data_IF_270634620106
#
_entry.id   IF_270634620106
#
_cell.length_a   1.000
_cell.length_b   1.000
_cell.length_c   1.000
_cell.angle_alpha   90.00
_cell.angle_beta   90.00
_cell.angle_gamma   90.00
#
_symmetry.space_group_name_H-M   'P 1'
#
loop_
_entity.id
_entity.type
_entity.pdbx_description
1 polymer ?
#
# COMPACT_ATOMS: atom_id res chain seq x y z
N UNK A 1 -19.78 45.50 -40.96
CA UNK A 1 -20.77 44.62 -40.45
C UNK A 1 -19.98 42.90 -40.72
N UNK A 2 -19.63 42.87 -38.98
CA UNK A 2 -18.78 41.21 -38.87
C UNK A 2 -19.49 40.29 -38.16
N UNK A 3 -20.60 39.49 -38.58
CA UNK A 3 -21.59 38.62 -37.89
C UNK A 3 -20.57 37.99 -36.91
N UNK A 4 -20.82 37.69 -35.39
CA UNK A 4 -20.23 37.03 -34.74
C UNK A 4 -20.88 35.64 -34.77
N UNK A 5 -20.39 34.65 -34.76
CA UNK A 5 -20.74 33.38 -34.87
C UNK A 5 -21.02 33.10 -33.46
N UNK A 6 -22.23 32.94 -32.71
CA UNK A 6 -22.56 31.94 -31.26
C UNK A 6 -22.20 31.08 -31.63
N UNK A 7 -20.63 30.27 -30.86
CA UNK A 7 -20.75 28.98 -30.87
C UNK A 7 -21.73 28.02 -29.65
N UNK A 8 -22.66 27.02 -29.98
CA UNK A 8 -23.45 26.29 -28.96
C UNK A 8 -22.27 25.91 -27.59
N UNK A 9 -22.91 26.15 -26.62
CA UNK A 9 -21.98 25.34 -25.26
C UNK A 9 -22.16 24.32 -25.51
N UNK A 10 -21.21 23.42 -25.05
CA UNK A 10 -20.66 22.02 -25.07
C UNK A 10 -22.04 21.39 -23.88
N UNK A 11 -22.93 20.43 -24.65
CA UNK A 11 -23.55 19.77 -23.50
C UNK A 11 -23.10 19.17 -22.34
N UNK A 12 -23.55 19.98 -20.93
CA UNK A 12 -23.10 18.91 -19.66
C UNK A 12 -24.06 17.94 -19.42
N UNK A 13 -22.93 17.23 -19.04
CA UNK A 13 -23.07 15.80 -18.89
C UNK A 13 -24.22 15.95 -17.61
N UNK A 14 -25.66 15.46 -17.81
CA UNK A 14 -26.04 15.23 -16.96
C UNK A 14 -25.78 14.67 -15.23
N UNK A 15 -25.84 15.19 -14.58
CA UNK A 15 -25.11 14.38 -13.02
C UNK A 15 -26.16 13.17 -12.64
N UNK A 16 -25.62 12.10 -12.91
CA UNK A 16 -25.97 10.48 -12.08
C UNK A 16 -26.69 11.41 -11.07
N UNK A 17 -27.98 11.35 -11.23
CA UNK A 17 -28.90 11.24 -10.06
C UNK A 17 -29.00 9.86 -9.00
N UNK A 18 -29.43 10.45 -7.52
CA UNK A 18 -29.46 9.27 -6.47
C UNK A 18 -29.69 8.00 -6.41
N UNK A 19 -31.19 7.94 -7.95
CA UNK A 19 -31.36 6.72 -8.03
C UNK A 19 -30.05 5.95 -8.72
N UNK A 20 -29.49 6.83 -10.11
CA UNK A 20 -28.06 6.02 -10.27
C UNK A 20 -27.25 5.41 -9.80
N UNK A 21 -27.16 6.19 -8.78
CA UNK A 21 -26.12 5.80 -7.29
C UNK A 21 -26.33 4.77 -6.67
N UNK A 22 -27.52 4.47 -6.87
CA UNK A 22 -27.97 3.62 -5.67
C UNK A 22 -28.23 2.12 -6.78
N UNK A 23 -28.09 2.50 -7.92
CA UNK A 23 -28.17 1.03 -8.92
C UNK A 23 -27.24 0.69 -8.85
N UNK A 24 -26.06 1.14 -8.96
CA UNK A 24 -24.31 1.42 -9.21
C UNK A 24 -24.13 0.73 -8.00
N UNK A 25 -24.44 1.29 -6.95
CA UNK A 25 -24.23 0.46 -5.48
C UNK A 25 -24.38 -0.93 -5.44
N UNK A 26 -25.76 -0.86 -6.05
CA UNK A 26 -26.10 -2.52 -5.83
C UNK A 26 -25.62 -3.48 -7.04
N UNK A 27 -25.27 -3.15 -7.84
CA UNK A 27 -24.82 -3.69 -8.99
C UNK A 27 -23.16 -4.17 -8.70
N UNK A 28 -22.75 -3.34 -7.68
CA UNK A 28 -21.19 -3.43 -7.37
C UNK A 28 -20.87 -4.70 -6.26
N UNK A 29 -22.27 -4.96 -5.44
CA UNK A 29 -22.70 -5.90 -4.92
C UNK A 29 -22.23 -7.38 -5.55
N UNK A 30 -22.25 -7.42 -7.15
CA UNK A 30 -21.85 -8.86 -7.72
C UNK A 30 -20.78 -9.11 -8.28
N UNK A 31 -20.07 -9.78 -7.72
CA UNK A 31 -18.63 -10.08 -7.93
C UNK A 31 -18.44 -9.85 -9.64
N UNK A 32 -18.78 -10.27 -10.45
CA UNK A 32 -18.92 -10.54 -11.87
C UNK A 32 -18.14 -8.71 -12.40
N UNK A 33 -19.80 -7.90 -11.98
CA UNK A 33 -20.12 -6.78 -12.08
C UNK A 33 -18.82 -5.83 -11.20
N UNK A 34 -18.97 -6.33 -10.08
CA UNK A 34 -17.57 -5.38 -9.67
C UNK A 34 -16.20 -5.71 -9.84
N UNK A 35 -15.86 -6.65 -10.61
CA UNK A 35 -14.60 -7.13 -10.96
C UNK A 35 -13.94 -6.27 -12.45
N UNK A 36 -15.04 -6.57 -13.44
CA UNK A 36 -15.07 -6.73 -15.34
C UNK A 36 -15.76 -5.39 -15.58
N UNK A 37 -17.01 -4.95 -14.73
CA UNK A 37 -18.52 -3.74 -15.90
C UNK A 37 -17.57 -2.80 -14.68
N UNK A 38 -17.56 -2.25 -13.37
CA UNK A 38 -17.34 -1.58 -12.74
C UNK A 38 -15.85 -0.69 -13.00
N UNK A 39 -15.05 -1.22 -13.57
CA UNK A 39 -13.59 -0.76 -14.11
C UNK A 39 -13.93 -0.25 -15.20
N UNK A 40 -14.62 -0.57 -15.67
CA UNK A 40 -15.06 -0.03 -17.65
C UNK A 40 -15.92 0.88 -17.45
N UNK A 41 -16.66 0.93 -16.43
CA UNK A 41 -17.40 2.27 -16.33
C UNK A 41 -16.85 3.36 -15.81
N UNK A 42 -15.51 3.49 -15.05
CA UNK A 42 -14.77 4.05 -14.57
C UNK A 42 -13.70 4.67 -15.32
N UNK A 43 -13.16 3.65 -16.26
CA UNK A 43 -12.63 3.97 -17.51
C UNK A 43 -12.92 4.77 -18.30
N UNK A 44 -14.48 4.51 -18.76
CA UNK A 44 -15.27 5.21 -19.79
C UNK A 44 -15.87 7.14 -19.20
N UNK A 45 -15.80 6.90 -17.65
CA UNK A 45 -16.03 8.74 -16.49
C UNK A 45 -15.17 9.20 -16.84
N UNK A 46 -13.42 8.15 -16.57
CA UNK A 46 -12.33 9.60 -16.74
C UNK A 46 -11.91 9.31 -18.31
N UNK A 47 -11.90 8.81 -18.80
CA UNK A 47 -11.83 9.81 -20.65
C UNK A 47 -12.46 11.32 -20.76
N UNK A 48 -13.75 10.91 -19.87
CA UNK A 48 -14.32 12.63 -19.97
C UNK A 48 -14.51 13.73 -19.07
N UNK A 49 -13.13 13.54 -18.29
CA UNK A 49 -12.89 14.59 -17.31
C UNK A 49 -11.18 15.13 -17.59
N UNK A 50 -11.06 16.33 -17.84
CA UNK A 50 -9.82 17.19 -17.89
C UNK A 50 -9.03 16.98 -16.71
N UNK A 51 -8.09 16.29 -16.99
CA UNK A 51 -6.70 16.09 -15.91
C UNK A 51 -5.96 17.16 -15.59
N UNK A 52 -5.83 18.41 -16.07
CA UNK A 52 -5.73 19.98 -15.91
C UNK A 52 -6.05 20.20 -15.03
N UNK A 53 -7.49 20.87 -14.77
CA UNK A 53 -8.34 21.15 -13.66
C UNK A 53 -8.27 20.17 -12.25
N UNK A 54 -8.21 19.18 -12.59
CA UNK A 54 -8.24 17.96 -11.20
C UNK A 54 -6.68 18.54 -10.32
N UNK A 55 -5.54 18.38 -11.48
CA UNK A 55 -4.48 18.51 -10.89
C UNK A 55 -4.01 20.04 -10.36
N UNK A 56 -4.68 21.04 -11.02
CA UNK A 56 -4.66 22.86 -10.59
C UNK A 56 -5.46 22.65 -9.23
N UNK A 57 -6.96 21.97 -9.12
CA UNK A 57 -7.43 21.95 -7.97
C UNK A 57 -6.81 21.15 -6.90
N UNK A 58 -6.51 19.88 -6.90
CA UNK A 58 -5.53 19.41 -5.96
C UNK A 58 -4.41 20.36 -5.48
N UNK A 59 -3.24 21.05 -6.34
CA UNK A 59 -2.47 21.59 -5.80
C UNK A 59 -3.07 22.88 -5.37
N UNK A 60 -4.02 23.22 -5.80
CA UNK A 60 -5.10 24.81 -4.86
C UNK A 60 -4.56 24.50 -3.61
N UNK A 61 -5.72 22.62 -3.50
CA UNK A 61 -5.62 22.48 -1.74
C UNK A 61 -4.58 22.40 -1.23
N UNK A 62 -3.30 21.93 -1.66
CA UNK A 62 -1.92 22.00 -0.73
C UNK A 62 -1.55 23.16 -0.89
N UNK A 63 -2.13 24.14 -1.66
CA UNK A 63 -0.94 25.03 -1.57
C UNK A 63 -2.07 25.78 -0.23
N UNK A 64 -3.01 25.82 -0.33
CA UNK A 64 -4.07 26.19 0.63
C UNK A 64 -3.49 25.83 2.31
N UNK A 65 -3.32 24.67 2.10
CA UNK A 65 -3.06 23.73 3.46
C UNK A 65 -2.02 24.11 4.18
N UNK A 66 -1.05 24.83 2.97
CA UNK A 66 0.89 24.71 3.48
C UNK A 66 0.66 26.06 4.05
N UNK A 67 -0.33 27.00 3.52
CA UNK A 67 -0.45 28.53 4.12
C UNK A 67 -0.95 29.06 5.60
N UNK A 68 -2.31 27.62 6.30
CA UNK A 68 -2.02 27.42 7.97
C UNK A 68 -0.94 27.17 8.96
N UNK A 69 -1.73 27.94 9.69
CA UNK A 69 -1.04 27.48 11.00
C UNK A 69 -1.28 26.37 11.97
N UNK A 70 -0.80 25.58 13.05
CA UNK A 70 -0.82 24.49 13.41
C UNK A 70 -1.16 23.44 12.80
N UNK A 71 -1.09 22.37 13.63
CA UNK A 71 -1.05 20.77 12.80
C UNK A 71 -2.31 20.40 11.95
N UNK A 72 -1.44 19.93 10.93
CA UNK A 72 -2.37 18.77 9.87
C UNK A 72 -2.25 17.41 10.09
N UNK A 73 -3.66 17.15 9.89
CA UNK A 73 -3.90 15.29 9.90
C UNK A 73 -2.76 14.81 8.23
N UNK A 74 -2.04 13.97 8.39
CA UNK A 74 -1.83 13.52 7.19
C UNK A 74 -2.49 11.72 6.95
N UNK A 75 -3.16 11.49 6.25
CA UNK A 75 -4.17 10.49 6.07
C UNK A 75 -5.74 10.72 6.61
N UNK A 76 -6.69 9.53 7.29
CA UNK A 76 -6.14 8.52 7.63
C UNK A 76 -5.58 7.67 6.87
N UNK A 77 -4.89 6.52 6.97
CA UNK A 77 -5.03 5.66 5.78
C UNK A 77 -5.84 4.56 6.06
N UNK A 78 -7.09 3.85 5.34
CA UNK A 78 -7.75 3.03 5.87
C UNK A 78 -7.87 1.86 4.42
N UNK A 79 -6.50 1.94 3.87
CA UNK A 79 -6.31 1.19 2.70
C UNK A 79 -5.59 0.32 2.56
N UNK A 80 -5.11 -0.61 1.29
CA UNK A 80 -4.34 -1.72 1.52
C UNK A 80 -2.91 -1.06 1.78
N UNK A 81 -1.75 -2.19 2.04
CA UNK A 81 -0.66 -1.87 2.91
C UNK A 81 0.24 -1.55 1.72
N UNK A 82 -0.12 -2.58 0.48
CA UNK A 82 0.61 -2.34 -0.64
C UNK A 82 -0.01 -0.72 -1.96
N UNK A 83 -0.70 -0.17 -1.64
CA UNK A 83 -1.15 0.98 -1.82
C UNK A 83 -0.28 2.32 -0.75
N UNK A 84 -0.22 1.81 0.45
CA UNK A 84 0.61 2.81 1.05
C UNK A 84 1.97 2.79 0.57
N UNK A 85 2.37 2.03 0.97
CA UNK A 85 4.02 1.94 0.24
C UNK A 85 4.16 2.10 -1.29
N UNK A 86 3.57 1.79 -2.25
CA UNK A 86 3.79 2.22 -3.44
C UNK A 86 3.65 3.57 -4.18
N UNK A 87 2.76 4.27 -3.22
CA UNK A 87 1.60 5.53 -3.60
C UNK A 87 1.97 6.36 -2.73
N UNK A 88 0.96 5.96 -1.41
CA UNK A 88 1.16 7.38 -0.39
C UNK A 88 1.95 7.66 -0.01
N UNK A 89 2.71 6.84 0.20
CA UNK A 89 3.92 7.38 1.11
C UNK A 89 4.85 8.57 -0.04
N UNK A 90 5.06 8.14 -1.26
CA UNK A 90 6.25 8.52 -2.07
C UNK A 90 4.89 9.56 -2.80
N UNK A 91 3.86 9.74 -2.37
CA UNK A 91 2.95 11.32 -2.67
C UNK A 91 3.54 11.91 -2.04
N UNK A 92 3.04 11.86 -0.40
CA UNK A 92 3.36 12.16 0.53
C UNK A 92 4.66 13.06 0.60
N UNK A 93 5.68 12.38 0.42
CA UNK A 93 7.16 12.60 0.46
C UNK A 93 7.16 13.97 -0.99
N UNK A 94 6.90 13.57 -2.06
CA UNK A 94 6.61 15.20 -2.75
C UNK A 94 5.51 15.91 -2.69
N UNK A 95 4.51 15.89 -1.55
CA UNK A 95 3.85 16.92 -0.92
C UNK A 95 4.64 17.71 -0.07
N UNK A 96 5.34 16.72 0.75
CA UNK A 96 5.89 17.57 2.01
C UNK A 96 7.10 18.51 1.10
N UNK A 97 7.67 17.80 0.10
CA UNK A 97 8.99 18.65 -0.72
C UNK A 97 8.32 19.81 -1.54
N UNK A 98 6.90 19.79 -2.45
CA UNK A 98 6.87 20.17 -3.18
C UNK A 98 5.93 21.92 -2.32
N UNK A 99 5.01 21.49 -1.60
CA UNK A 99 4.25 22.52 -0.82
C UNK A 99 5.56 22.86 -0.01
N UNK A 100 6.05 22.42 0.85
CA UNK A 100 7.68 23.17 1.74
C UNK A 100 6.51 22.95 3.21
N UNK A 101 6.34 21.89 3.36
CA UNK A 101 5.24 21.15 4.69
C UNK A 101 6.16 21.21 5.52
N UNK A 102 6.46 21.89 6.99
CA UNK A 102 6.98 21.37 7.97
C UNK A 102 6.46 20.18 8.53
N UNK A 103 7.26 19.01 8.78
CA UNK A 103 7.20 17.85 9.12
C UNK A 103 6.55 17.97 10.85
N UNK A 104 7.04 18.69 11.38
CA UNK A 104 6.95 19.05 13.36
C UNK A 104 5.24 19.58 12.83
N UNK A 105 4.65 19.25 12.41
CA UNK A 105 3.06 20.27 11.94
C UNK A 105 2.30 18.86 11.69
N UNK A 106 3.12 18.09 11.00
CA UNK A 106 2.34 16.64 10.41
C UNK A 106 2.01 15.77 11.69
N UNK A 107 0.84 15.20 11.66
CA UNK A 107 0.40 14.30 12.00
C UNK A 107 0.08 12.86 11.63
N UNK A 108 0.41 11.94 11.23
CA UNK A 108 0.31 11.32 10.23
C UNK A 108 -0.62 9.79 11.17
N UNK A 109 -1.40 9.52 10.44
CA UNK A 109 -2.39 8.72 10.54
C UNK A 109 -2.47 6.97 9.94
N UNK A 110 -2.06 5.87 10.67
CA UNK A 110 -2.14 4.72 10.10
C UNK A 110 -2.42 3.49 11.16
N UNK A 111 -2.02 2.66 11.07
CA UNK A 111 -2.13 1.32 11.53
C UNK A 111 -1.02 0.49 11.87
N UNK A 112 -0.88 -0.56 12.83
CA UNK A 112 0.20 -1.49 12.77
C UNK A 112 1.60 -0.80 13.09
N UNK A 113 1.48 -0.02 13.62
CA UNK A 113 2.66 0.83 14.18
C UNK A 113 3.88 1.49 13.17
N UNK A 114 3.30 1.96 12.20
CA UNK A 114 4.43 2.02 10.96
C UNK A 114 4.81 3.55 11.22
N UNK A 115 5.15 3.85 11.96
CA UNK A 115 5.53 5.50 12.32
C UNK A 115 7.01 5.51 11.74
N UNK A 116 7.74 4.51 11.56
CA UNK A 116 9.23 4.72 10.58
C UNK A 116 9.11 4.94 8.95
N UNK A 117 7.79 4.23 8.11
CA UNK A 117 7.52 4.94 6.75
C UNK A 117 7.19 6.17 7.00
N UNK A 118 6.79 6.90 7.56
CA UNK A 118 6.25 8.02 7.70
C UNK A 118 7.68 8.91 8.72
N UNK A 119 8.72 8.46 8.44
CA UNK A 119 10.01 9.12 9.03
C UNK A 119 10.06 10.41 7.94
N UNK A 120 10.84 11.56 8.16
CA UNK A 120 11.49 12.67 7.20
C UNK A 120 10.00 13.24 6.77
N UNK A 121 8.20 12.78 6.72
CA UNK A 121 7.15 12.77 6.38
C UNK A 121 6.62 13.88 7.51
N UNK A 122 6.33 13.10 8.64
CA UNK A 122 5.64 13.37 9.74
C UNK A 122 6.59 13.45 11.26
N UNK A 123 6.34 14.26 12.17
CA UNK A 123 6.89 14.09 13.26
C UNK A 123 6.13 13.11 14.30
N UNK A 124 5.12 13.62 13.84
CA UNK A 124 4.28 13.08 15.01
C UNK A 124 3.52 11.47 14.37
N UNK A 125 2.93 10.58 14.68
CA UNK A 125 2.38 9.61 14.20
C UNK A 125 0.89 8.78 15.41
N UNK A 126 0.08 9.09 14.83
CA UNK A 126 -1.40 8.26 15.38
C UNK A 126 -1.53 6.75 15.39
N UNK A 127 -1.40 5.91 15.60
CA UNK A 127 -1.95 4.51 15.24
C UNK A 127 -3.49 4.46 15.33
N UNK A 128 -4.14 3.93 14.56
CA UNK A 128 -5.55 3.62 14.29
C UNK A 128 -5.83 2.98 15.59
N UNK A 129 -4.87 1.83 15.73
CA UNK A 129 -5.29 1.11 17.14
C UNK A 129 -4.97 1.62 18.33
N UNK A 130 -4.63 3.22 18.78
CA UNK A 130 -5.08 4.14 19.76
C UNK A 130 -6.34 4.22 19.95
N UNK A 131 -7.37 4.82 18.79
CA UNK A 131 -8.47 5.36 18.30
C UNK A 131 -9.49 4.27 18.95
N UNK A 132 -9.21 2.89 18.40
CA UNK A 132 -10.67 2.04 18.03
C UNK A 132 -9.72 0.82 18.66
N UNK A 133 -10.29 -0.17 19.11
CA UNK A 133 -10.13 -1.75 19.08
C UNK A 133 -10.20 -2.14 17.57
N UNK A 134 -9.88 -3.64 17.80
CA UNK A 134 -9.65 -4.54 16.33
C UNK A 134 -11.18 -4.52 15.48
N UNK A 135 -11.92 -4.91 16.51
CA UNK A 135 -13.64 -4.87 16.36
C UNK A 135 -14.47 -3.37 15.92
N UNK A 136 -13.92 -2.64 16.95
CA UNK A 136 -14.56 -1.48 16.33
C UNK A 136 -14.33 -1.16 15.05
N UNK A 137 -12.76 -0.84 14.47
CA UNK A 137 -12.05 -0.78 13.31
C UNK A 137 -12.95 -1.48 12.10
N UNK A 138 -12.87 -2.82 12.31
CA UNK A 138 -13.36 -3.64 11.35
C UNK A 138 -14.56 -3.34 10.92
N UNK A 139 -15.36 -3.18 12.04
CA UNK A 139 -16.82 -2.60 11.69
C UNK A 139 -16.99 -1.16 11.21
N UNK A 140 -16.37 -0.87 11.37
CA UNK A 140 -16.57 0.79 10.94
C UNK A 140 -15.69 0.80 9.26
N UNK A 141 -14.67 -0.03 9.25
CA UNK A 141 -14.07 -0.01 7.74
C UNK A 141 -15.00 -0.89 6.46
N UNK A 142 -15.27 -1.85 7.13
CA UNK A 142 -16.90 -2.37 6.67
C UNK A 142 -17.79 -2.02 6.31
N UNK A 143 -18.40 -1.25 6.97
CA UNK A 143 -19.52 -0.30 6.97
C UNK A 143 -19.02 1.13 5.84
N UNK A 144 -17.93 1.48 5.88
CA UNK A 144 -17.18 2.41 4.73
C UNK A 144 -17.15 1.85 3.32
N UNK A 145 -17.07 0.50 3.60
CA UNK A 145 -16.47 -0.06 2.04
C UNK A 145 -17.95 -0.34 1.44
N UNK A 146 -19.29 -0.90 2.42
CA UNK A 146 -20.68 -1.51 1.85
C UNK A 146 -20.80 -0.08 1.57
N UNK A 147 -21.15 1.12 1.84
CA UNK A 147 -21.17 2.48 1.89
C UNK A 147 -20.84 2.84 0.33
N UNK A 148 -19.34 2.62 0.25
CA UNK A 148 -18.41 3.35 -0.74
C UNK A 148 -18.34 2.44 -2.09
N UNK A 149 -18.48 0.94 -2.22
CA UNK A 149 -18.69 -0.21 -2.95
C UNK A 149 -17.02 -0.49 -3.52
N UNK A 150 -15.79 0.23 -2.63
CA UNK A 150 -14.97 -0.55 -2.66
C UNK A 150 -13.88 0.55 -1.41
N UNK A 151 -12.63 -0.43 -1.38
CA UNK A 151 -11.44 0.08 -0.39
C UNK A 151 -10.83 0.94 -0.27
N UNK A 152 -10.98 1.47 -1.72
CA UNK A 152 -10.25 3.28 -1.94
C UNK A 152 -10.51 3.96 -1.63
N UNK A 153 -9.93 5.33 -1.45
CA UNK A 153 -10.42 6.46 -0.47
C UNK A 153 -10.44 7.83 -1.57
N UNK A 154 -11.35 7.04 -2.62
CA UNK A 154 -11.50 8.46 -3.56
C UNK A 154 -12.26 9.96 -3.11
N UNK A 155 -12.71 9.71 -1.73
CA UNK A 155 -13.60 10.75 -1.09
C UNK A 155 -13.32 10.61 0.61
N UNK A 156 -13.83 11.85 1.37
CA UNK A 156 -13.60 12.00 2.29
C UNK A 156 -14.92 11.31 2.99
N UNK A 157 -14.79 10.62 4.03
CA UNK A 157 -16.12 9.87 4.40
C UNK A 157 -16.09 10.53 5.76
N UNK A 158 -17.46 9.51 6.55
CA UNK A 158 -17.86 9.66 8.03
C UNK A 158 -17.02 9.66 8.79
N UNK A 159 -16.20 7.91 8.34
CA UNK A 159 -15.48 7.59 9.56
C UNK A 159 -13.90 8.98 9.23
N UNK A 160 -13.34 8.99 8.07
CA UNK A 160 -12.28 10.07 7.87
C UNK A 160 -12.58 11.24 8.67
N UNK A 161 -13.62 11.34 9.24
CA UNK A 161 -13.83 12.86 10.19
C UNK A 161 -14.14 12.30 11.46
N UNK A 162 -14.56 11.55 11.62
CA UNK A 162 -14.29 10.99 12.80
C UNK A 162 -12.91 10.45 13.26
N UNK A 163 -12.21 9.93 12.53
CA UNK A 163 -10.45 10.27 13.42
C UNK A 163 -9.97 11.17 13.62
N UNK A 164 -10.22 12.08 12.17
CA UNK A 164 -9.60 13.42 12.29
C UNK A 164 -10.22 14.13 13.67
N UNK A 165 -11.23 14.02 14.34
CA UNK A 165 -12.28 14.35 15.63
C UNK A 165 -11.46 13.77 17.24
N UNK A 166 -11.12 12.24 16.69
CA UNK A 166 -10.65 11.86 17.97
C UNK A 166 -8.99 11.86 17.65
N UNK A 167 -8.77 12.12 16.65
CA UNK A 167 -6.53 12.88 16.92
C UNK A 167 -6.77 14.35 17.21
N UNK A 168 -7.64 15.07 16.91
CA UNK A 168 -7.54 16.05 17.45
C UNK A 168 -7.95 16.65 19.17
N UNK A 169 -8.95 15.53 19.92
CA UNK A 169 -8.90 15.45 20.84
C UNK A 169 -7.76 14.85 21.43
N UNK A 170 -7.59 13.93 21.29
CA UNK A 170 -5.80 13.42 21.94
C UNK A 170 -5.21 14.11 21.89
N UNK A 171 -4.73 14.68 21.14
CA UNK A 171 -3.59 15.64 20.61
C UNK A 171 -3.73 16.96 21.61
N UNK A 172 -5.39 17.21 21.70
CA UNK A 172 -5.72 18.87 22.60
C UNK A 172 -5.40 19.94 21.88
N UNK A 173 -5.51 19.27 20.60
CA UNK A 173 -5.08 20.35 19.17
C UNK A 173 -5.93 20.54 17.75
N UNK A 174 -6.71 21.33 17.81
CA UNK A 174 -7.56 21.89 16.54
C UNK A 174 -6.33 21.59 15.46
N UNK A 175 -7.26 20.79 15.01
CA UNK A 175 -6.57 20.40 13.57
C UNK A 175 -6.82 21.64 12.35
N UNK A 176 -5.62 22.16 11.38
CA UNK A 176 -5.89 23.13 10.51
C UNK A 176 -6.34 22.65 9.06
N UNK A 177 -6.26 21.32 9.25
CA UNK A 177 -6.74 20.83 8.53
C UNK A 177 -6.07 19.26 8.05
N UNK A 178 -6.24 18.51 6.55
CA UNK A 178 -6.09 17.19 6.50
C UNK A 178 -5.58 17.09 5.14
N UNK A 179 -4.35 16.52 4.94
CA UNK A 179 -3.76 15.83 3.71
C UNK A 179 -4.28 14.91 3.38
N UNK A 180 -5.38 14.41 2.85
CA UNK A 180 -6.28 13.04 2.24
C UNK A 180 -5.81 12.32 1.65
N UNK A 181 -5.93 10.83 1.89
CA UNK A 181 -5.73 9.72 0.14
C UNK A 181 -6.47 9.99 -0.73
N UNK A 182 -7.28 10.80 -0.48
CA UNK A 182 -8.46 10.99 -1.73
C UNK A 182 -7.73 11.88 -3.06
N UNK A 183 -6.48 12.56 -2.28
CA UNK A 183 -5.83 13.68 -3.37
C UNK A 183 -5.06 12.90 -4.37
N UNK A 184 -4.16 11.70 -3.53
CA UNK A 184 -3.21 10.95 -4.08
C UNK A 184 -4.10 10.40 -5.08
N UNK A 185 -5.48 9.35 -4.77
CA UNK A 185 -6.15 8.45 -5.61
C UNK A 185 -6.98 9.08 -6.76
N UNK A 186 -7.33 10.39 -6.38
CA UNK A 186 -7.95 11.08 -7.64
C UNK A 186 -6.89 11.47 -8.63
N UNK A 187 -5.62 11.62 -8.54
CA UNK A 187 -4.53 12.07 -9.35
C UNK A 187 -4.23 11.03 -9.96
N UNK A 188 -3.78 10.00 -9.27
CA UNK A 188 -3.23 8.82 -9.55
C UNK A 188 -4.19 7.70 -10.50
N UNK A 189 -5.21 7.82 -10.10
CA UNK A 189 -6.03 7.36 -11.07
C UNK A 189 -6.22 7.47 -12.61
N UNK A 190 -5.95 8.31 -13.18
CA UNK A 190 -5.18 8.49 -14.88
C UNK A 190 -4.33 7.74 -14.75
N UNK A 191 -3.16 7.36 -14.15
CA UNK A 191 -2.39 6.24 -14.33
C UNK A 191 -2.66 5.31 -14.74
N UNK A 192 -3.25 4.78 -13.47
CA UNK A 192 -3.47 3.44 -13.28
C UNK A 192 -4.60 3.05 -14.24
N UNK A 193 -5.74 4.32 -15.29
CA UNK A 193 -6.63 3.21 -16.29
C UNK A 193 -6.12 4.24 -17.28
N UNK A 194 -4.64 4.12 -17.50
CA UNK A 194 -3.89 4.75 -18.65
C UNK A 194 -4.10 5.47 -19.57
N UNK A 195 -4.88 7.02 -18.92
CA UNK A 195 -5.21 7.86 -19.73
C UNK A 195 -4.05 9.19 -18.63
N UNK A 196 -3.37 8.64 -18.96
CA UNK A 196 -2.15 9.87 -18.47
C UNK A 196 -0.34 8.53 -18.26
N UNK A 197 0.24 9.14 -19.00
CA UNK A 197 1.37 8.89 -19.07
C UNK A 197 2.76 8.75 -17.79
N UNK A 198 3.22 7.70 -17.49
CA UNK A 198 4.04 7.35 -16.40
C UNK A 198 4.92 9.22 -15.93
N UNK A 199 4.64 9.76 -16.81
CA UNK A 199 5.32 10.89 -16.12
C UNK A 199 4.31 12.12 -15.48
N UNK A 200 3.18 11.19 -14.98
CA UNK A 200 2.16 12.31 -14.01
C UNK A 200 2.42 11.92 -12.89
N UNK A 201 3.14 10.24 -12.86
CA UNK A 201 3.31 9.62 -11.29
C UNK A 201 4.71 10.10 -10.94
N UNK A 202 5.62 10.41 -11.82
CA UNK A 202 7.15 10.53 -11.58
C UNK A 202 7.25 12.01 -11.22
N UNK A 203 5.94 13.27 -11.68
CA UNK A 203 6.55 14.33 -11.22
C UNK A 203 5.80 14.50 -9.82
N UNK A 204 4.94 13.47 -9.31
CA UNK A 204 4.10 13.53 -7.91
C UNK A 204 4.28 12.28 -6.89
N UNK A 205 5.35 11.89 -7.36
CA UNK A 205 6.11 11.09 -6.27
C UNK A 205 7.50 11.03 -5.94
N UNK A 206 8.20 10.67 -4.95
CA UNK A 206 9.40 10.59 -4.58
C UNK A 206 9.60 9.45 -3.98
N UNK A 207 10.55 8.78 -4.36
CA UNK A 207 10.88 7.29 -3.58
C UNK A 207 12.00 7.38 -2.53
N UNK A 208 11.97 7.28 -1.39
CA UNK A 208 13.13 7.05 -0.39
C UNK A 208 12.57 6.51 0.32
N UNK A 209 14.61 5.89 1.26
CA UNK A 209 14.38 4.84 1.95
C UNK A 209 13.52 4.94 3.58
N UNK A 210 12.82 3.73 3.77
CA UNK A 210 12.21 4.07 4.90
C UNK A 210 13.29 3.90 6.11
N UNK A 211 12.79 4.36 7.45
CA UNK A 211 14.21 4.19 8.12
C UNK A 211 13.45 2.44 8.68
N UNK A 212 14.93 1.96 9.60
CA UNK A 212 14.58 0.66 9.61
C UNK A 212 14.64 0.58 11.58
N UNK A 213 13.24 0.03 11.09
CA UNK A 213 12.95 -0.17 13.11
C UNK A 213 14.03 -0.90 13.64
N UNK A 214 14.40 -0.52 14.84
CA UNK A 214 15.17 -1.71 15.84
C UNK A 214 14.03 -3.12 15.79
N UNK A 215 14.87 -4.45 15.59
CA UNK A 215 14.45 -5.46 15.78
C UNK A 215 14.12 -5.75 16.82
N UNK A 216 13.43 -6.45 17.45
CA UNK A 216 13.00 -6.97 19.01
C UNK A 216 13.34 -8.52 18.54
N UNK A 217 14.45 -8.91 18.21
CA UNK A 217 15.33 -9.86 18.44
C UNK A 217 14.63 -11.29 19.56
N UNK A 218 15.31 -10.73 20.45
CA UNK A 218 14.54 -11.23 21.99
C UNK A 218 13.46 -11.57 22.29
N UNK A 219 12.41 -10.67 21.93
CA UNK A 219 11.20 -11.06 21.95
C UNK A 219 10.68 -11.94 21.52
N UNK A 220 11.30 -12.53 20.64
CA UNK A 220 10.99 -13.29 19.26
C UNK A 220 11.88 -14.73 19.15
N UNK A 221 13.21 -14.65 19.73
CA UNK A 221 13.86 -15.89 19.35
C UNK A 221 14.50 -15.84 18.54
N UNK A 222 14.95 -14.79 17.80
CA UNK A 222 15.38 -14.51 16.30
C UNK A 222 16.52 -15.01 16.46
N UNK A 223 17.26 -15.34 15.24
CA UNK A 223 18.53 -16.05 15.00
C UNK A 223 19.51 -14.80 14.31
N UNK A 224 20.24 -14.27 14.53
CA UNK A 224 21.25 -12.96 13.34
C UNK A 224 21.32 -13.66 11.93
N UNK A 225 21.46 -14.37 11.25
CA UNK A 225 20.82 -14.73 9.89
C UNK A 225 19.50 -15.37 9.53
N UNK A 226 18.61 -14.98 8.90
CA UNK A 226 17.70 -15.52 8.36
C UNK A 226 17.20 -15.09 7.40
N UNK A 227 16.16 -15.80 6.35
CA UNK A 227 15.03 -15.68 5.45
C UNK A 227 13.60 -15.03 5.62
N UNK A 228 13.31 -14.17 6.02
CA UNK A 228 11.93 -13.80 5.82
C UNK A 228 10.93 -13.67 5.10
N UNK A 229 9.94 -14.74 5.37
CA UNK A 229 8.84 -15.13 4.39
C UNK A 229 7.95 -14.67 5.00
N UNK A 230 6.64 -13.75 4.10
CA UNK A 230 5.26 -13.48 4.28
C UNK A 230 4.08 -13.75 2.95
N UNK A 231 3.51 -14.91 3.07
CA UNK A 231 3.01 -15.78 2.14
C UNK A 231 1.08 -15.37 2.59
N UNK A 232 0.27 -14.74 1.69
CA UNK A 232 -1.09 -14.76 1.82
C UNK A 232 -1.65 -15.01 0.41
N UNK A 233 -3.16 -15.49 0.85
CA UNK A 233 -3.62 -15.25 -0.43
C UNK A 233 -4.26 -14.15 -0.91
N UNK A 234 -4.47 -13.97 -2.43
CA UNK A 234 -5.30 -13.18 -3.00
C UNK A 234 -5.17 -13.99 -4.28
N UNK A 235 -6.05 -12.51 -5.45
CA UNK A 235 -6.04 -13.02 -6.56
C UNK A 235 -5.31 -13.53 -7.65
N UNK A 236 -3.90 -12.82 -7.12
CA UNK A 236 -2.49 -13.14 -7.82
C UNK A 236 -2.09 -14.17 -7.55
N UNK A 237 -2.25 -14.83 -6.39
CA UNK A 237 -1.71 -15.42 -5.26
C UNK A 237 -3.04 -16.46 -4.82
N UNK A 238 -3.72 -17.19 -5.87
CA UNK A 238 -4.94 -17.28 -4.87
C UNK A 238 -4.77 -18.89 -4.10
N UNK A 239 -5.81 -19.16 -3.03
CA UNK A 239 -5.70 -20.51 -2.22
C UNK A 239 -5.93 -21.24 -3.08
N UNK A 240 -4.82 -22.35 -3.44
CA UNK A 240 -5.08 -23.24 -4.26
C UNK A 240 -4.46 -24.33 -3.57
N UNK A 241 -4.38 -25.77 -3.94
CA UNK A 241 -3.86 -27.15 -3.12
C UNK A 241 -2.08 -26.99 -3.70
N UNK A 242 -1.87 -26.45 -4.92
CA UNK A 242 -0.72 -25.98 -5.70
C UNK A 242 0.07 -24.89 -5.20
N UNK A 243 -0.50 -23.98 -4.75
CA UNK A 243 -0.16 -22.86 -4.22
C UNK A 243 0.60 -23.12 -2.74
N UNK A 244 -0.22 -23.79 -2.13
CA UNK A 244 0.07 -24.43 -0.57
C UNK A 244 1.10 -25.41 -0.46
N UNK A 245 1.25 -25.97 -1.66
CA UNK A 245 2.06 -26.89 -1.26
C UNK A 245 3.48 -26.82 -2.02
N UNK A 246 3.46 -24.91 -2.97
CA UNK A 246 4.86 -25.05 -3.72
C UNK A 246 5.26 -23.93 -2.11
N UNK A 247 4.41 -23.06 -1.35
CA UNK A 247 4.83 -22.62 -0.31
C UNK A 247 5.46 -23.08 0.53
N UNK A 248 4.90 -24.45 1.51
CA UNK A 248 5.33 -25.61 1.96
C UNK A 248 6.90 -25.85 1.44
N UNK A 249 6.79 -26.27 0.46
CA UNK A 249 8.31 -26.38 0.02
C UNK A 249 8.98 -25.93 -0.08
N UNK A 250 8.93 -24.81 -0.48
CA UNK A 250 9.85 -23.57 -0.44
C UNK A 250 10.51 -23.37 0.61
N UNK A 251 9.39 -23.12 1.91
CA UNK A 251 10.03 -22.97 3.32
C UNK A 251 10.86 -23.99 3.56
N UNK A 252 10.33 -25.10 2.98
CA UNK A 252 11.32 -26.71 3.58
C UNK A 252 12.83 -26.65 2.88
N UNK A 253 12.91 -26.47 2.08
CA UNK A 253 14.20 -26.15 1.28
C UNK A 253 15.30 -24.84 1.63
N UNK A 254 14.52 -24.12 1.84
CA UNK A 254 15.40 -23.02 2.18
C UNK A 254 15.71 -23.25 4.28
N UNK A 255 14.74 -23.95 4.74
CA UNK A 255 14.91 -24.18 6.14
C UNK A 255 15.76 -25.11 6.36
N UNK A 256 16.30 -26.04 5.70
CA UNK A 256 17.13 -27.43 5.49
C UNK A 256 18.39 -26.92 5.58
N UNK A 257 19.34 -25.47 4.92
CA UNK A 257 20.07 -24.60 4.77
C UNK A 257 20.57 -23.23 5.55
N UNK A 258 19.36 -22.80 5.93
CA UNK A 258 19.27 -21.69 6.58
C UNK A 258 18.00 -20.76 7.58
N UNK A 259 18.00 -20.43 9.11
CA UNK A 259 16.65 -20.42 9.32
C UNK A 259 15.99 -19.59 8.70
N UNK A 260 14.58 -20.07 8.79
CA UNK A 260 13.08 -18.80 8.37
C UNK A 260 12.64 -18.12 8.88
N UNK A 261 12.24 -16.87 9.17
CA UNK A 261 11.13 -16.40 9.82
C UNK A 261 9.99 -16.24 8.76
N UNK A 262 8.97 -16.81 9.52
CA UNK A 262 7.56 -16.31 9.15
C UNK A 262 6.74 -15.29 9.84
N UNK A 263 6.27 -14.44 8.60
CA UNK A 263 5.63 -13.25 9.04
C UNK A 263 4.17 -13.37 8.88
N UNK A 264 3.55 -14.15 9.83
CA UNK A 264 2.33 -14.60 10.05
C UNK A 264 2.02 -13.94 10.78
N UNK A 265 0.94 -12.91 10.68
CA UNK A 265 0.46 -12.05 12.30
C UNK A 265 -0.37 -12.84 12.83
N UNK A 266 -1.01 -13.91 12.42
CA UNK A 266 -2.26 -14.04 13.62
C UNK A 266 -3.12 -13.11 13.82
N UNK A 267 -3.61 -12.37 13.07
CA UNK A 267 -4.67 -11.27 13.11
C UNK A 267 -5.04 -11.24 11.83
N UNK A 268 -6.36 -11.53 12.06
CA UNK A 268 -7.29 -11.18 10.90
C UNK A 268 -7.84 -9.58 10.88
N UNK A 269 -7.18 -8.95 10.59
CA UNK A 269 -6.89 -7.55 9.90
C UNK A 269 -7.66 -7.04 8.77
N UNK A 270 -6.63 -7.62 7.76
CA UNK A 270 -7.33 -7.72 6.24
C UNK A 270 -8.27 -8.81 5.76
N UNK A 271 -8.99 -8.67 4.88
CA UNK A 271 -9.07 -10.30 4.01
C UNK A 271 -8.32 -11.14 3.30
N UNK A 272 -6.93 -11.25 3.95
CA UNK A 272 -6.08 -12.06 3.51
C UNK A 272 -5.50 -13.32 4.92
N UNK A 273 -5.98 -14.48 3.91
CA UNK A 273 -5.32 -15.95 4.95
C UNK A 273 -4.13 -16.26 4.62
N UNK A 274 -3.68 -16.59 5.81
CA UNK A 274 -2.22 -17.10 6.03
C UNK A 274 -1.49 -18.03 5.80
N UNK A 275 -0.88 -18.11 4.71
CA UNK A 275 -0.64 -19.51 4.95
C UNK A 275 0.60 -20.40 6.01
N UNK A 276 -0.19 -21.62 6.89
CA UNK A 276 0.63 -21.96 8.04
C UNK A 276 1.47 -23.02 7.37
N UNK A 277 3.09 -23.25 8.24
CA UNK A 277 3.39 -23.90 7.83
C UNK A 277 4.39 -24.47 8.87
N UNK A 278 3.94 -25.59 9.69
CA UNK A 278 4.75 -25.98 11.10
C UNK A 278 6.05 -27.01 10.43
N UNK A 279 7.20 -26.42 10.71
CA UNK A 279 7.91 -27.10 10.25
C UNK A 279 9.37 -26.42 11.31
N UNK A 280 10.25 -28.01 11.70
CA UNK A 280 11.56 -27.45 12.24
C UNK A 280 12.40 -26.57 11.26
N UNK A 281 13.07 -25.14 12.02
CA UNK A 281 14.09 -24.41 11.71
C UNK A 281 13.38 -23.54 11.06
N UNK A 282 12.18 -23.23 11.88
CA UNK A 282 10.94 -21.88 10.87
C UNK A 282 11.10 -21.47 12.26
N UNK A 283 11.08 -20.08 12.29
CA UNK A 283 10.65 -19.40 13.70
C UNK A 283 9.53 -18.41 13.26
N UNK A 284 8.82 -18.51 14.29
CA UNK A 284 7.38 -17.21 14.13
C UNK A 284 7.33 -16.44 14.97
N UNK A 285 6.32 -15.11 14.86
CA UNK A 285 6.45 -13.81 15.36
C UNK A 285 5.22 -13.53 15.96
N UNK A 286 3.92 -14.56 15.38
CA UNK A 286 2.37 -14.08 15.62
C UNK A 286 2.15 -14.37 17.06
N UNK A 287 3.08 -14.90 18.10
CA UNK A 287 2.51 -15.53 19.38
C UNK A 287 2.86 -14.16 20.18
N UNK A 288 3.37 -12.91 19.79
CA UNK A 288 3.32 -12.00 20.54
C UNK A 288 2.84 -10.54 19.90
N UNK A 289 2.36 -10.53 18.51
CA UNK A 289 2.20 -9.20 17.74
C UNK A 289 0.55 -8.52 18.35
N UNK A 290 0.76 -8.12 18.34
CA UNK A 290 -0.35 -6.93 18.34
C UNK A 290 -0.92 -6.52 16.76
N UNK A 291 -2.38 -5.53 17.32
CA UNK A 291 -2.80 -5.01 16.10
C UNK A 291 -1.80 -3.82 15.82
N UNK A 292 -1.79 -3.06 17.04
CA UNK A 292 -0.63 -1.76 17.00
C UNK A 292 0.65 -1.92 16.89
N UNK A 293 1.37 -3.03 17.16
CA UNK A 293 2.85 -3.22 16.83
C UNK A 293 3.04 -4.37 15.30
N UNK A 294 2.42 -5.07 15.02
CA UNK A 294 2.05 -5.80 13.55
C UNK A 294 2.85 -5.55 12.78
N UNK A 295 2.46 -4.57 11.93
CA UNK A 295 3.11 -4.08 10.49
C UNK A 295 4.63 -3.46 10.79
N UNK A 296 4.99 -2.61 11.83
CA UNK A 296 6.32 -2.35 12.33
C UNK A 296 7.35 -3.06 12.71
N UNK A 297 6.51 -4.57 13.61
CA UNK A 297 7.59 -5.65 14.05
C UNK A 297 7.83 -6.57 12.20
N UNK A 298 6.99 -6.67 11.70
CA UNK A 298 7.37 -7.27 10.27
C UNK A 298 8.06 -6.40 9.40
N UNK A 299 8.55 -4.81 9.48
CA UNK A 299 9.03 -4.27 9.04
C UNK A 299 10.64 -4.25 9.71
N UNK A 300 10.75 -4.43 10.54
CA UNK A 300 11.77 -4.40 11.45
C UNK A 300 12.36 -5.91 10.88
N UNK A 301 11.54 -6.61 11.15
CA UNK A 301 12.06 -8.43 10.58
C UNK A 301 12.37 -8.64 9.29
N UNK A 302 11.56 -7.81 8.17
CA UNK A 302 12.20 -7.54 6.92
C UNK A 302 13.68 -6.55 6.65
N UNK A 303 13.39 -5.36 7.84
CA UNK A 303 15.04 -4.93 7.54
C UNK A 303 16.33 -5.47 7.91
N UNK A 304 15.90 -6.25 8.55
CA UNK A 304 17.58 -7.06 9.10
C UNK A 304 17.34 -8.70 8.45
N UNK A 305 16.54 -9.00 7.97
CA UNK A 305 17.00 -10.47 6.70
C UNK A 305 17.35 -9.52 5.69
N UNK A 306 18.65 -11.13 5.70
CA UNK A 306 19.79 -11.66 4.53
C UNK A 306 18.81 -11.10 3.63
N UNK A 307 17.29 -11.85 3.58
CA UNK A 307 16.71 -11.73 2.25
C UNK A 307 14.99 -12.27 2.57
N UNK A 308 13.97 -11.42 2.03
CA UNK A 308 12.59 -11.49 1.65
C UNK A 308 12.18 -12.43 0.61
N UNK A 309 11.42 -13.36 0.83
CA UNK A 309 10.13 -13.84 -0.08
C UNK A 309 8.81 -13.97 0.51
N UNK A 310 7.93 -13.69 -0.88
CA UNK A 310 6.61 -13.50 -0.32
C UNK A 310 5.92 -13.45 -1.50
N UNK A 311 4.19 -13.58 -1.26
CA UNK A 311 3.57 -12.97 -2.15
C UNK A 311 3.46 -11.37 -3.01
N UNK A 312 4.04 -11.72 -3.98
CA UNK A 312 3.91 -10.19 -4.63
C UNK A 312 2.86 -9.09 -4.53
N UNK A 313 3.23 -8.33 -3.88
CA UNK A 313 2.37 -6.90 -3.45
C UNK A 313 2.61 -6.53 -1.64
N UNK A 314 1.64 -5.71 -1.70
CA UNK A 314 2.04 -5.39 0.24
C UNK A 314 3.22 -5.36 1.03
N UNK A 315 3.52 -6.04 1.24
CA UNK A 315 4.89 -6.08 2.19
C UNK A 315 6.32 -6.29 1.10
N UNK A 316 5.97 -7.15 -0.30
CA UNK A 316 7.44 -7.29 -0.53
C UNK A 316 7.53 -5.92 -1.33
N UNK A 317 7.02 -5.11 -1.47
CA UNK A 317 7.29 -3.19 -2.01
C UNK A 317 8.64 -3.20 -0.12
N UNK A 318 8.58 -3.51 0.66
CA UNK A 318 9.50 -3.10 1.89
C UNK A 318 11.02 -3.09 1.52
N UNK A 319 10.81 -4.87 0.75
CA UNK A 319 12.15 -5.05 0.83
C UNK A 319 13.12 -4.01 0.26
N UNK A 320 12.88 -3.51 -1.24
CA UNK A 320 13.22 -2.64 -1.88
C UNK A 320 13.87 -0.81 -0.76
N UNK A 321 12.80 -0.74 -0.17
CA UNK A 321 12.94 0.57 0.72
C UNK A 321 13.56 0.57 1.51
N UNK A 322 14.13 -0.92 2.39
CA UNK A 322 15.03 -1.06 3.38
C UNK A 322 16.12 -1.75 2.96
N UNK A 323 16.83 -2.03 1.82
CA UNK A 323 17.91 -2.28 1.30
C UNK A 323 17.95 -4.12 1.14
N UNK A 324 16.82 -4.65 1.02
CA UNK A 324 16.92 -6.21 1.47
C UNK A 324 16.37 -6.70 0.21
N UNK A 325 17.12 -7.51 -0.26
CA UNK A 325 17.07 -8.34 -1.55
C UNK A 325 15.75 -9.30 -1.68
N UNK A 326 14.44 -8.90 -2.62
CA UNK A 326 13.25 -9.77 -2.21
C UNK A 326 12.66 -10.23 -3.64
N UNK A 327 11.96 -11.36 -3.29
CA UNK A 327 11.56 -12.48 -4.74
C UNK A 327 10.07 -12.07 -3.70
N UNK A 328 9.18 -11.44 -5.10
CA UNK A 328 8.16 -11.94 -5.19
C UNK A 328 7.48 -12.67 -5.85
N UNK A 329 6.57 -13.57 -5.46
CA UNK A 329 5.68 -14.62 -6.29
C UNK A 329 4.10 -14.47 -6.77
N UNK A 330 3.77 -14.27 -7.84
CA UNK A 330 2.49 -14.71 -8.17
C UNK A 330 2.27 -16.12 -8.89
N UNK A 331 0.88 -16.65 -9.03
CA UNK A 331 0.80 -17.92 -10.07
C UNK A 331 -0.13 -17.16 -10.52
N UNK A 332 -0.90 -16.55 -10.31
CA UNK A 332 -2.53 -15.82 -11.52
C UNK A 332 -1.72 -14.69 -12.44
N UNK A 333 -1.16 -14.70 -13.67
CA UNK A 333 -0.95 -13.32 -14.50
C UNK A 333 -1.73 -12.51 -14.28
N UNK A 334 -3.09 -13.24 -15.17
CA UNK A 334 -4.27 -11.89 -15.36
C UNK A 334 -4.47 -10.87 -14.05
N UNK A 335 -4.01 -11.49 -12.72
CA UNK A 335 -4.75 -10.74 -11.74
C UNK A 335 -3.50 -9.29 -11.52
N UNK A 336 -2.57 -9.48 -12.05
CA UNK A 336 -1.33 -8.57 -12.29
C UNK A 336 -1.81 -7.03 -13.28
N UNK A 337 -1.67 -6.06 -12.32
CA UNK A 337 -1.69 -4.62 -12.91
C UNK A 337 -0.30 -4.35 -13.25
N UNK A 338 -0.07 -4.31 -14.36
CA UNK A 338 0.75 -3.54 -15.18
C UNK A 338 1.34 -2.28 -14.60
N UNK A 339 0.67 -1.13 -14.16
CA UNK A 339 1.26 -0.48 -13.66
C UNK A 339 1.40 -0.35 -12.17
N UNK A 340 1.29 -1.33 -11.90
CA UNK A 340 2.07 -1.74 -10.40
C UNK A 340 3.16 -2.30 -10.55
N UNK A 341 3.60 -2.96 -11.54
CA UNK A 341 5.07 -3.58 -11.81
C UNK A 341 5.41 -2.33 -12.50
N UNK A 342 5.31 -1.43 -12.80
CA UNK A 342 6.08 -0.24 -13.23
C UNK A 342 6.66 0.24 -12.26
N UNK A 343 5.79 1.04 -11.59
CA UNK A 343 5.84 1.51 -10.30
C UNK A 343 7.17 1.17 -9.69
N UNK A 344 7.15 -0.50 -9.28
CA UNK A 344 7.54 -1.17 -8.09
C UNK A 344 9.13 -1.44 -9.00
N UNK A 345 9.29 -1.64 -10.37
CA UNK A 345 10.45 -1.38 -11.10
C UNK A 345 11.21 0.09 -11.41
N UNK A 346 10.33 1.18 -10.93
CA UNK A 346 10.52 2.81 -10.31
C UNK A 346 11.31 2.88 -8.84
N UNK A 347 10.70 2.01 -8.18
CA UNK A 347 10.97 1.96 -6.93
C UNK A 347 12.28 1.24 -6.08
N UNK A 348 12.42 -0.04 -7.34
CA UNK A 348 13.64 -0.54 -7.29
C UNK A 348 14.77 -0.20 -7.71
N UNK A 349 14.73 0.64 -8.87
CA UNK A 349 15.79 1.07 -9.25
C UNK A 349 16.04 3.01 -8.41
N UNK A 350 15.14 3.54 -7.91
CA UNK A 350 15.12 4.74 -7.05
C UNK A 350 15.79 4.22 -5.62
N UNK A 351 15.66 2.82 -5.19
CA UNK A 351 16.66 2.31 -4.02
C UNK A 351 17.73 1.54 -4.17
N UNK A 352 18.03 1.35 -6.02
CA UNK A 352 19.02 0.58 -6.26
C UNK A 352 18.91 -0.95 -5.60
N UNK A 353 17.97 -1.30 -5.01
CA UNK A 353 17.82 -2.09 -4.57
C UNK A 353 16.44 -3.70 -5.32
N UNK A 354 16.90 -4.63 -5.15
CA UNK A 354 16.45 -5.82 -6.24
C UNK A 354 15.13 -6.04 -5.61
N UNK A 355 14.06 -6.32 -6.35
CA UNK A 355 12.80 -6.87 -6.23
C UNK A 355 12.37 -7.61 -7.29
N UNK A 356 12.95 -9.13 -7.48
CA UNK A 356 12.55 -10.39 -7.91
C UNK A 356 11.15 -10.48 -8.42
N UNK A 357 10.45 -10.37 -9.12
CA UNK A 357 9.06 -11.10 -9.29
C UNK A 357 8.78 -11.86 -10.23
N UNK A 358 8.67 -13.32 -9.88
CA UNK A 358 8.39 -14.65 -10.32
C UNK A 358 7.06 -15.01 -10.74
N UNK A 359 6.55 -15.84 -11.77
CA UNK A 359 5.36 -17.04 -11.86
C UNK A 359 6.21 -18.41 -10.91
N UNK A 360 5.00 -18.76 -10.68
CA UNK A 360 4.96 -20.08 -9.92
C UNK A 360 5.09 -20.65 -11.29
N UNK A 361 4.57 -20.49 -12.00
CA UNK A 361 4.76 -21.59 -13.32
C UNK A 361 6.25 -21.94 -13.74
N UNK A 362 7.36 -20.96 -13.37
CA UNK A 362 8.66 -21.66 -13.47
C UNK A 362 9.24 -21.59 -12.33
N UNK A 363 8.88 -23.19 -11.42
CA UNK A 363 8.88 -23.48 -10.06
C UNK A 363 10.32 -24.17 -10.10
N UNK A 364 10.79 -24.71 -11.70
CA UNK A 364 12.58 -25.21 -11.90
C UNK A 364 13.39 -24.05 -11.86
N UNK A 365 12.97 -22.97 -11.81
CA UNK A 365 13.76 -21.75 -11.71
C UNK A 365 13.53 -20.93 -10.56
N UNK A 366 12.85 -20.82 -9.97
CA UNK A 366 12.75 -20.70 -8.33
C UNK A 366 13.59 -21.63 -7.72
N UNK A 367 13.89 -23.04 -7.77
CA UNK A 367 14.54 -23.54 -7.43
C UNK A 367 16.30 -23.52 -7.07
N UNK A 368 16.38 -22.99 -8.37
CA UNK A 368 17.94 -23.02 -8.61
C UNK A 368 18.25 -20.92 -8.51
N UNK A 369 16.72 -20.84 -8.32
CA UNK A 369 17.41 -18.97 -7.45
C UNK A 369 17.91 -19.14 -6.62
N UNK A 370 16.84 -19.94 -5.63
CA UNK A 370 16.52 -19.89 -4.09
C UNK A 370 17.75 -20.76 -3.48
N UNK A 371 18.30 -21.83 -4.07
CA UNK A 371 18.84 -22.69 -3.74
C UNK A 371 20.49 -22.67 -3.92
N UNK A 372 20.65 -21.40 -5.26
CA UNK A 372 22.43 -21.19 -5.71
C UNK A 372 22.36 -20.63 -4.19
N UNK A 373 23.66 -21.10 -3.30
CA UNK A 373 24.53 -20.11 -2.64
C UNK A 373 25.13 -18.80 -3.28
N UNK A 374 24.90 -17.73 -2.91
CA UNK A 374 25.39 -16.39 -3.23
C UNK A 374 26.72 -16.50 -2.84
N UNK A 375 27.41 -17.18 -3.92
CA UNK A 375 28.58 -17.00 -4.43
C UNK A 375 29.28 -15.46 -4.28
N UNK A 376 29.72 -15.02 -3.08
CA UNK A 376 30.69 -14.26 -2.55
C UNK A 376 31.74 -14.61 -3.17
N UNK A 377 32.17 -14.59 -4.63
CA UNK A 377 33.49 -14.45 -5.28
C UNK A 377 34.20 -13.77 -4.78
N UNK A 378 35.11 -14.48 -3.97
CA UNK A 378 36.52 -13.25 -3.18
C UNK A 378 37.33 -13.31 -4.96
N UNK A 379 36.95 -12.25 -5.46
CA UNK A 379 38.16 -11.63 -6.25
C UNK A 379 39.37 -11.73 -5.61
N UNK A 380 40.11 -12.77 -5.84
CA UNK A 380 41.43 -12.74 -5.53
C UNK A 380 42.34 -12.47 -6.67
N UNK A 381 43.11 -11.32 -5.92
CA UNK A 381 44.30 -10.39 -6.56
C UNK A 381 44.15 -9.20 -7.64
#
# INVERSE_FOLDING_TARGET
>A
MTTKKNAKPAPRGTPVNEAGKAVLRALRSIPIVRDKVVPWLVREEIDQIPTAPIIAAMRGELRRLSKTSGPLLVGPWLSEVGFELLYWIPFLRWVVDEFKLDPARLIAVSRGGVASWYHGIANDYCDLFELYTVDEYRESNEARWRERGNQKQYDMGSIDKEIAGRVAERRGAKLAGIVHPYLMYRLLRFYWYEKAAVSLLQRHTRFEAIAKPALPADRYGLPAHYTAFRFYFRPSFPDTPDNRALVRDLVARVAADRAVVLLNPGLRLDDHDDVDVGQSGVYRIDHALTARDNLNVQTAVIAHADAFVGTYGGLSYLGPYLGVPTVGLFSHAPELVPAHLDVTWRLCRAMESPLTVLSTADVSLLSKVIAAPVGVSAATA
#
